data_IF_698162209894
#
_entry.id   IF_698162209894
#
_cell.length_a   1.000
_cell.length_b   1.000
_cell.length_c   1.000
_cell.angle_alpha   90.00
_cell.angle_beta   90.00
_cell.angle_gamma   90.00
#
_symmetry.space_group_name_H-M   'P 1'
#
loop_
_entity.id
_entity.type
_entity.pdbx_description
1 polymer ?
#
# COMPACT_ATOMS: atom_id res chain seq x y z
N UNK A 1 -16.85 12.07 7.03
CA UNK A 1 -17.77 11.26 7.50
C UNK A 1 -17.34 9.92 6.80
N UNK A 2 -16.48 9.41 6.44
CA UNK A 2 -16.20 7.74 5.98
C UNK A 2 -15.19 7.21 7.16
N UNK A 3 -14.79 7.82 7.70
CA UNK A 3 -13.95 7.62 8.79
C UNK A 3 -14.57 7.15 10.19
N UNK A 4 -16.09 8.18 10.27
CA UNK A 4 -16.72 7.97 11.92
C UNK A 4 -17.11 6.54 11.18
N UNK A 5 -17.45 5.97 10.12
CA UNK A 5 -18.58 4.76 10.58
C UNK A 5 -17.66 3.58 10.56
N UNK A 6 -15.99 3.60 10.01
CA UNK A 6 -14.91 2.85 10.02
C UNK A 6 -15.18 2.46 11.70
N UNK A 7 -15.06 3.50 11.92
CA UNK A 7 -14.63 3.81 13.64
C UNK A 7 -15.62 2.60 14.51
N UNK A 8 -16.90 2.70 14.40
CA UNK A 8 -18.27 2.40 14.74
C UNK A 8 -18.55 0.74 14.01
N UNK A 9 -17.66 0.61 13.02
CA UNK A 9 -17.44 -0.41 12.80
C UNK A 9 -16.52 -1.57 13.38
N UNK A 10 -15.25 -0.86 13.29
CA UNK A 10 -14.15 -1.37 14.61
C UNK A 10 -14.69 -1.85 16.01
N UNK A 11 -15.23 -1.05 16.18
CA UNK A 11 -15.52 -0.74 17.62
C UNK A 11 -16.76 -1.96 17.74
N UNK A 12 -17.67 -1.95 16.81
CA UNK A 12 -18.89 -3.02 17.07
C UNK A 12 -17.66 -4.85 16.93
N UNK A 13 -16.95 -4.96 15.94
CA UNK A 13 -15.92 -5.97 15.94
C UNK A 13 -15.44 -6.11 17.48
N UNK A 14 -14.84 -5.25 17.81
CA UNK A 14 -14.64 -5.62 19.09
C UNK A 14 -15.71 -5.60 20.09
N UNK A 15 -16.40 -5.44 20.44
CA UNK A 15 -17.76 -5.73 21.25
C UNK A 15 -17.97 -7.32 20.90
N UNK A 16 -17.90 -7.50 19.40
CA UNK A 16 -18.11 -9.43 19.08
C UNK A 16 -16.89 -10.43 19.67
N UNK A 17 -15.88 -9.79 19.59
CA UNK A 17 -14.45 -10.35 20.12
C UNK A 17 -14.73 -10.82 21.55
N UNK A 18 -15.11 -9.58 22.41
CA UNK A 18 -15.28 -9.46 23.95
C UNK A 18 -16.86 -10.60 24.27
N UNK A 19 -17.89 -10.60 23.31
CA UNK A 19 -18.84 -11.48 23.64
C UNK A 19 -18.08 -13.22 23.65
N UNK A 20 -17.57 -13.24 22.54
CA UNK A 20 -16.50 -14.61 22.15
C UNK A 20 -15.77 -14.83 23.36
N UNK A 21 -15.37 -14.24 23.98
CA UNK A 21 -14.38 -14.42 25.22
C UNK A 21 -15.12 -14.66 26.49
N UNK A 22 -15.91 -13.91 26.65
CA UNK A 22 -17.26 -13.63 27.50
C UNK A 22 -17.93 -15.71 27.19
N UNK A 23 -18.52 -16.17 26.43
CA UNK A 23 -18.57 -17.25 26.02
C UNK A 23 -17.78 -18.55 26.50
N UNK A 24 -16.38 -18.01 25.74
CA UNK A 24 -15.78 -19.16 26.02
C UNK A 24 -15.44 -19.34 27.10
N UNK A 25 -15.10 -18.34 28.30
CA UNK A 25 -14.95 -18.57 29.76
C UNK A 25 -16.16 -19.43 30.38
N UNK A 26 -17.20 -18.67 30.40
CA UNK A 26 -18.24 -19.17 30.74
C UNK A 26 -18.41 -20.82 30.26
N UNK A 27 -18.16 -21.19 29.42
CA UNK A 27 -17.94 -22.56 28.54
C UNK A 27 -17.44 -23.25 29.63
N UNK A 28 -16.15 -22.86 30.00
CA UNK A 28 -14.83 -23.23 30.24
C UNK A 28 -15.50 -23.82 31.94
N UNK A 29 -16.07 -22.54 32.69
CA UNK A 29 -16.18 -22.31 33.75
C UNK A 29 -17.17 -23.63 33.89
N UNK A 30 -17.97 -23.59 33.16
CA UNK A 30 -19.66 -24.35 33.63
C UNK A 30 -19.28 -26.18 33.10
N UNK A 31 -18.38 -25.97 32.38
CA UNK A 31 -18.58 -28.24 32.02
C UNK A 31 -17.17 -28.41 33.20
N UNK A 32 -17.97 -29.80 33.85
CA UNK A 32 -16.96 -30.81 33.58
C UNK A 32 -15.92 -31.15 32.73
N UNK A 33 -16.46 -31.52 31.50
CA UNK A 33 -15.40 -31.90 30.49
C UNK A 33 -16.69 -31.53 28.72
N UNK A 34 -15.42 -30.02 28.65
CA UNK A 34 -15.56 -28.86 27.76
C UNK A 34 -15.42 -29.70 26.34
N UNK A 35 -15.80 -30.11 25.33
CA UNK A 35 -15.75 -30.38 24.19
C UNK A 35 -14.77 -29.31 23.43
N UNK A 36 -13.38 -29.73 23.37
CA UNK A 36 -12.42 -28.96 21.99
C UNK A 36 -13.04 -28.62 20.91
N UNK A 37 -13.83 -29.28 20.43
CA UNK A 37 -14.42 -28.79 18.99
C UNK A 37 -14.91 -27.93 18.90
N UNK A 38 -15.56 -27.31 20.04
CA UNK A 38 -16.68 -26.35 20.16
C UNK A 38 -15.64 -25.01 20.44
N UNK A 39 -14.63 -24.93 21.58
CA UNK A 39 -14.04 -24.29 21.96
C UNK A 39 -12.76 -23.90 20.43
N UNK A 40 -12.76 -24.71 20.00
CA UNK A 40 -11.37 -24.25 18.48
C UNK A 40 -12.67 -23.76 17.08
N UNK A 41 -13.74 -24.25 16.99
CA UNK A 41 -14.87 -23.39 16.35
C UNK A 41 -14.80 -21.89 17.10
N UNK A 42 -14.94 -21.68 18.39
CA UNK A 42 -14.89 -20.36 18.70
C UNK A 42 -13.94 -19.87 18.71
N UNK A 43 -12.74 -20.10 18.99
CA UNK A 43 -11.36 -19.42 18.75
C UNK A 43 -10.87 -19.31 17.35
N UNK A 44 -11.20 -19.75 16.63
CA UNK A 44 -10.84 -19.27 15.09
C UNK A 44 -12.16 -18.87 14.69
N UNK A 45 -13.44 -18.24 15.11
CA UNK A 45 -13.95 -17.14 15.03
C UNK A 45 -13.60 -15.99 15.56
N UNK A 46 -12.97 -15.83 16.80
CA UNK A 46 -12.14 -15.08 17.31
C UNK A 46 -10.81 -14.92 16.44
N UNK A 47 -9.97 -15.29 16.11
CA UNK A 47 -8.87 -14.86 14.97
C UNK A 47 -9.17 -14.38 14.14
N UNK A 48 -10.30 -15.16 13.07
CA UNK A 48 -11.24 -13.79 12.15
C UNK A 48 -11.84 -12.62 12.73
N UNK A 49 -12.25 -12.45 13.65
CA UNK A 49 -12.53 -10.87 14.21
C UNK A 49 -11.33 -10.30 14.27
N UNK A 50 -10.11 -10.57 15.17
CA UNK A 50 -9.18 -10.13 15.11
C UNK A 50 -8.58 -9.59 13.85
N UNK A 51 -8.04 -11.20 12.62
CA UNK A 51 -8.04 -10.28 11.23
C UNK A 51 -8.35 -9.18 10.86
N UNK A 52 -10.15 -9.09 11.06
CA UNK A 52 -10.75 -7.79 10.87
C UNK A 52 -10.17 -6.85 11.32
N UNK A 53 -10.64 -6.90 12.40
CA UNK A 53 -10.15 -5.69 12.91
C UNK A 53 -8.75 -4.99 13.19
N UNK A 54 -7.47 -5.64 12.69
CA UNK A 54 -6.74 -5.69 11.91
C UNK A 54 -6.27 -4.43 10.95
N UNK A 55 -7.45 -5.81 9.83
CA UNK A 55 -7.21 -5.14 9.03
C UNK A 55 -7.77 -3.50 8.44
N UNK A 56 -9.31 -3.55 9.31
CA UNK A 56 -10.08 -2.00 9.26
C UNK A 56 -8.45 -1.11 10.03
N UNK A 57 -7.96 -1.08 10.80
CA UNK A 57 -7.06 -0.36 11.28
C UNK A 57 -5.78 -0.29 10.27
N UNK A 58 -5.33 -1.16 9.32
CA UNK A 58 -4.58 -0.83 8.43
C UNK A 58 -5.25 0.54 7.09
N UNK A 59 -6.33 -0.38 7.13
CA UNK A 59 -7.36 0.28 6.19
C UNK A 59 -7.61 1.99 6.45
N UNK A 60 -7.46 2.27 7.80
CA UNK A 60 -7.89 3.73 8.59
C UNK A 60 -6.65 3.90 8.52
N UNK A 61 -5.04 3.59 8.65
CA UNK A 61 -3.89 3.94 7.95
C UNK A 61 -3.73 4.55 6.89
N UNK A 62 -3.95 3.68 5.77
CA UNK A 62 -3.61 4.04 4.89
C UNK A 62 -4.66 4.98 4.04
N UNK A 63 -5.51 5.25 4.71
CA UNK A 63 -6.55 6.50 4.38
C UNK A 63 -6.11 7.99 5.01
N UNK A 64 -5.38 7.63 6.25
CA UNK A 64 -4.44 8.94 6.81
C UNK A 64 -3.47 9.16 6.29
N UNK A 65 -2.28 8.43 6.02
CA UNK A 65 -0.86 8.25 5.70
C UNK A 65 -0.78 9.31 4.60
N UNK A 66 -1.34 9.28 3.42
CA UNK A 66 -1.22 10.77 2.40
C UNK A 66 -1.04 11.74 2.56
N UNK A 67 -2.14 11.94 4.10
CA UNK A 67 -2.44 13.23 4.40
C UNK A 67 -1.43 14.14 5.69
N UNK A 68 -0.71 12.92 5.56
CA UNK A 68 0.56 13.62 6.49
C UNK A 68 1.78 14.02 5.61
N UNK A 69 2.92 15.09 6.45
CA UNK A 69 4.10 15.75 5.16
C UNK A 69 4.87 14.33 5.56
N UNK A 70 5.65 14.60 4.52
CA UNK A 70 6.76 13.60 3.95
C UNK A 70 7.26 12.78 5.23
N UNK A 71 8.01 13.73 5.62
CA UNK A 71 8.60 13.37 7.04
C UNK A 71 8.14 12.53 8.17
N UNK A 72 6.73 12.73 8.30
CA UNK A 72 6.07 12.15 8.96
C UNK A 72 5.33 10.84 8.86
N UNK A 73 5.27 10.72 7.24
CA UNK A 73 4.72 9.75 6.46
C UNK A 73 6.09 8.72 6.78
N UNK A 74 6.86 9.03 6.53
CA UNK A 74 8.16 7.85 6.54
C UNK A 74 8.29 6.89 8.28
N UNK A 75 8.00 7.87 9.02
CA UNK A 75 7.79 7.23 10.22
C UNK A 75 6.73 6.23 10.77
N UNK A 76 5.62 6.98 10.11
CA UNK A 76 4.39 6.99 10.25
C UNK A 76 4.22 5.24 9.51
N UNK A 77 4.83 4.92 8.56
CA UNK A 77 4.67 3.45 7.93
C UNK A 77 6.02 2.54 9.08
N UNK A 78 6.45 3.10 9.84
CA UNK A 78 7.75 2.32 10.37
C UNK A 78 7.46 1.88 11.99
N UNK A 79 6.25 2.43 12.20
CA UNK A 79 5.71 2.04 13.86
C UNK A 79 4.43 1.01 13.27
N UNK A 80 4.31 -0.09 14.43
CA UNK A 80 3.47 -1.21 14.41
C UNK A 80 1.79 -0.41 14.73
N UNK A 81 1.02 -1.08 14.50
CA UNK A 81 -0.48 -0.98 15.08
C UNK A 81 -0.86 -1.60 15.73
N UNK A 82 -0.73 -0.69 16.88
CA UNK A 82 -1.31 -1.16 18.70
C UNK A 82 -2.40 -0.60 19.12
N UNK A 83 -2.45 -0.36 20.17
CA UNK A 83 -3.36 0.86 21.10
C UNK A 83 -3.58 1.79 20.11
N UNK A 84 -2.22 2.86 19.54
CA UNK A 84 -2.70 3.94 18.75
C UNK A 84 -2.53 3.41 17.22
N UNK A 85 -2.72 4.17 16.21
CA UNK A 85 -3.06 3.97 15.03
C UNK A 85 -1.43 4.08 13.98
N UNK A 86 -0.64 4.88 14.78
CA UNK A 86 0.42 5.24 14.11
C UNK A 86 1.79 4.37 15.30
N UNK A 87 1.10 3.68 16.21
CA UNK A 87 2.08 3.36 17.75
C UNK A 87 1.96 4.58 18.69
N UNK A 88 2.24 3.84 20.32
CA UNK A 88 2.46 4.85 21.17
C UNK A 88 3.97 5.78 20.88
N UNK A 89 4.34 6.93 21.05
CA UNK A 89 4.91 7.87 21.10
C UNK A 89 5.11 8.67 19.85
N UNK A 90 4.47 8.43 18.97
CA UNK A 90 4.35 8.76 17.75
C UNK A 90 4.64 10.68 17.68
N UNK A 91 4.25 11.48 18.99
CA UNK A 91 4.24 12.51 18.90
C UNK A 91 5.59 12.99 19.28
N UNK A 92 6.18 12.32 20.07
CA UNK A 92 7.55 12.37 20.59
C UNK A 92 8.34 12.09 19.80
N UNK A 93 8.62 10.97 18.72
CA UNK A 93 9.08 11.56 17.38
C UNK A 93 9.31 12.39 16.34
N UNK A 94 7.68 12.87 16.10
CA UNK A 94 7.88 14.24 15.64
C UNK A 94 8.70 15.45 16.13
N UNK A 95 8.17 15.61 17.18
CA UNK A 95 9.22 16.65 17.79
C UNK A 95 10.86 16.66 17.67
N UNK A 96 11.16 15.51 18.14
CA UNK A 96 12.53 14.84 18.29
C UNK A 96 13.09 15.32 16.81
N UNK A 97 12.40 14.63 15.72
CA UNK A 97 12.62 14.69 13.75
C UNK A 97 12.74 16.89 14.03
N UNK A 98 11.70 17.31 14.07
CA UNK A 98 11.30 18.59 13.94
C UNK A 98 12.72 19.42 14.78
N UNK A 99 13.50 18.96 15.79
CA UNK A 99 14.37 19.28 16.50
C UNK A 99 15.91 19.38 15.76
N UNK A 100 15.80 18.07 15.60
CA UNK A 100 16.79 17.25 14.82
C UNK A 100 17.18 18.07 13.41
N UNK A 101 15.98 18.71 12.25
CA UNK A 101 15.86 19.15 11.22
C UNK A 101 16.10 20.48 11.73
N UNK A 102 15.47 21.55 12.70
CA UNK A 102 16.31 22.38 12.70
C UNK A 102 17.51 23.10 13.02
N UNK A 103 18.21 22.16 14.39
CA UNK A 103 19.50 21.59 14.46
C UNK A 103 20.25 21.65 13.05
N UNK A 104 20.13 20.63 12.42
CA UNK A 104 20.26 20.43 10.68
C UNK A 104 20.68 21.46 9.82
N UNK A 105 19.71 22.27 9.66
CA UNK A 105 19.37 23.60 9.12
C UNK A 105 20.53 24.71 9.98
N UNK A 106 20.80 24.44 10.76
CA UNK A 106 21.77 25.54 11.47
C UNK A 106 23.23 25.18 11.07
N UNK A 107 23.46 23.60 11.28
CA UNK A 107 24.63 23.28 10.46
C UNK A 107 25.10 22.94 9.15
N UNK A 108 24.07 22.88 8.43
CA UNK A 108 24.19 22.96 7.26
C UNK A 108 24.67 24.61 6.53
N UNK A 109 26.51 24.35 6.58
CA UNK A 109 27.11 25.16 5.86
C UNK A 109 26.86 25.66 4.68
N UNK A 110 26.68 26.65 4.18
CA UNK A 110 26.18 27.26 2.92
C UNK A 110 27.65 26.56 1.51
N UNK A 111 27.43 25.99 1.03
CA UNK A 111 28.61 25.27 0.09
C UNK A 111 28.97 26.72 -0.26
N UNK A 112 29.90 26.83 -0.34
CA UNK A 112 30.57 27.95 -0.64
C UNK A 112 30.76 28.08 -2.42
N UNK A 113 30.08 28.44 -2.86
CA UNK A 113 29.80 28.76 -4.41
C UNK A 113 31.19 29.64 -5.00
N UNK A 114 32.35 28.96 -5.19
CA UNK A 114 33.07 29.68 -5.99
C UNK A 114 33.29 30.37 -6.98
N UNK A 115 32.92 32.15 -6.71
CA UNK A 115 32.95 32.60 -7.53
C UNK A 115 34.04 32.87 -8.70
N UNK A 116 33.93 31.58 -9.63
CA UNK A 116 34.76 31.80 -10.77
C UNK A 116 34.50 33.33 -11.51
N UNK A 117 35.34 34.56 -11.28
CA UNK A 117 35.50 35.54 -11.90
C UNK A 117 36.11 35.21 -12.92
N UNK A 118 35.15 34.92 -14.35
CA UNK A 118 35.98 34.55 -15.76
C UNK A 118 36.08 36.35 -16.04
N UNK A 119 37.17 36.41 -16.21
CA UNK A 119 37.82 37.49 -16.73
C UNK A 119 37.22 37.42 -17.98
N UNK A 120 36.84 38.03 -18.86
CA UNK A 120 36.70 38.49 -20.19
C UNK A 120 38.12 39.25 -20.73
N UNK A 121 38.93 38.69 -21.40
CA UNK A 121 39.96 39.49 -21.80
C UNK A 121 38.99 40.13 -23.26
N UNK A 122 39.17 41.77 -23.41
CA UNK A 122 38.72 42.08 -24.65
C UNK A 122 39.96 41.62 -25.51
N UNK A 123 39.20 41.15 -26.90
CA UNK A 123 40.17 40.77 -27.98
C UNK A 123 39.16 41.54 -29.15
N UNK A 124 39.94 42.86 -29.44
CA UNK A 124 38.88 43.94 -30.46
C UNK A 124 38.89 42.77 -31.67
N UNK A 125 37.87 43.80 -32.55
CA UNK A 125 37.04 43.05 -33.54
C UNK A 125 38.08 43.37 -34.98
N UNK A 126 38.16 42.49 -35.83
CA UNK A 126 39.09 42.93 -37.14
C UNK A 126 37.86 42.24 -37.90
N UNK A 127 37.28 43.56 -38.52
CA UNK A 127 36.39 43.63 -39.77
C UNK A 127 36.34 42.24 -41.29
N UNK A 128 36.00 41.84 -41.67
CA UNK A 128 34.94 41.99 -42.59
C UNK A 128 33.89 41.17 -43.09
N UNK A 129 33.09 41.43 -44.33
CA UNK A 129 31.64 41.60 -44.26
C UNK A 129 30.60 40.63 -44.83
N UNK A 130 30.09 40.81 -45.03
CA UNK A 130 28.52 40.56 -45.62
C UNK A 130 27.98 39.12 -45.74
N UNK A 131 26.65 38.26 -46.03
CA UNK A 131 25.98 39.27 -46.29
C UNK A 131 24.29 38.26 -45.70
N UNK A 132 23.91 39.42 -45.02
CA UNK A 132 22.04 39.09 -45.08
C UNK A 132 20.80 38.12 -44.55
N UNK A 133 20.18 38.95 -43.85
CA UNK A 133 18.83 39.09 -42.91
C UNK A 133 18.09 37.40 -42.90
N UNK A 134 17.33 37.44 -41.87
CA UNK A 134 16.11 37.74 -41.56
C UNK A 134 16.27 37.56 -39.98
N UNK A 135 15.39 38.16 -39.33
CA UNK A 135 14.72 37.73 -38.25
C UNK A 135 13.39 37.27 -38.44
N UNK A 136 12.68 36.33 -37.72
CA UNK A 136 11.61 36.12 -36.95
C UNK A 136 11.43 35.04 -36.13
N UNK A 137 11.64 34.17 -35.26
CA UNK A 137 10.40 35.41 -34.21
C UNK A 137 9.23 33.94 -34.11
N UNK A 138 9.04 33.60 -33.38
CA UNK A 138 7.18 33.05 -33.21
C UNK A 138 6.43 32.06 -33.57
N UNK A 139 6.14 31.04 -32.71
CA UNK A 139 5.38 30.20 -32.40
C UNK A 139 4.01 30.04 -33.70
N UNK A 140 3.68 28.31 -33.87
CA UNK A 140 2.64 27.66 -33.62
C UNK A 140 2.18 27.54 -35.21
N UNK A 141 1.50 26.17 -34.80
CA UNK A 141 0.37 25.69 -35.58
C UNK A 141 0.96 24.49 -37.15
N UNK A 142 0.79 23.33 -36.92
CA UNK A 142 0.24 22.53 -37.68
C UNK A 142 0.04 21.52 -38.76
N UNK A 143 0.26 20.18 -38.63
CA UNK A 143 0.20 18.98 -39.98
C UNK A 143 1.50 19.42 -40.00
N UNK A 144 1.75 17.57 -40.74
CA UNK A 144 1.39 16.22 -40.62
C UNK A 144 1.73 15.65 -39.64
N UNK A 145 1.13 14.90 -38.80
CA UNK A 145 0.16 13.08 -39.64
C UNK A 145 1.14 11.77 -38.93
N UNK A 146 0.96 10.94 -39.10
CA UNK A 146 0.90 10.10 -37.64
C UNK A 146 1.77 8.67 -37.53
N UNK A 147 2.61 8.68 -36.04
CA UNK A 147 2.94 7.28 -36.18
C UNK A 147 2.18 6.62 -34.97
N UNK A 148 1.15 6.03 -35.46
CA UNK A 148 0.53 5.33 -34.30
C UNK A 148 0.89 4.04 -34.21
N UNK A 149 0.72 3.94 -32.91
CA UNK A 149 0.55 2.57 -32.96
C UNK A 149 1.29 1.31 -31.61
N UNK A 150 2.66 1.59 -31.18
CA UNK A 150 3.13 1.15 -30.21
C UNK A 150 2.83 1.08 -28.80
N UNK A 151 1.00 0.41 -28.51
CA UNK A 151 0.77 0.59 -27.15
C UNK A 151 -0.67 -0.29 -27.00
N UNK A 152 -0.55 -1.43 -27.93
CA UNK A 152 -1.11 -2.97 -28.02
C UNK A 152 -0.12 -4.18 -27.57
N UNK A 153 0.68 -4.12 -27.19
CA UNK A 153 1.42 -5.70 -26.72
C UNK A 153 1.65 -5.92 -25.45
N UNK A 154 0.61 -5.21 -24.80
CA UNK A 154 1.52 -5.43 -23.04
C UNK A 154 -0.51 -6.01 -22.65
N UNK A 155 -1.49 -5.93 -23.27
CA UNK A 155 -2.55 -6.49 -23.11
C UNK A 155 -2.97 -7.60 -22.94
N UNK A 156 -2.41 -8.12 -24.52
CA UNK A 156 -2.84 -9.71 -25.13
C UNK A 156 -2.07 -10.96 -24.18
N UNK A 157 -0.88 -10.90 -23.75
CA UNK A 157 0.07 -11.79 -23.17
C UNK A 157 -0.66 -12.45 -21.82
N UNK A 158 -1.46 -11.37 -21.07
CA UNK A 158 -2.41 -11.57 -19.75
C UNK A 158 -3.21 -12.39 -19.79
N UNK A 159 -3.64 -12.51 -21.03
CA UNK A 159 -5.22 -13.21 -20.85
C UNK A 159 -5.56 -14.61 -21.76
N UNK A 160 -3.65 -14.89 -22.42
CA UNK A 160 -3.68 -16.16 -22.74
C UNK A 160 -2.84 -16.73 -21.18
N UNK A 161 -2.47 -16.14 -19.94
CA UNK A 161 -1.50 -16.74 -19.21
C UNK A 161 -2.96 -17.33 -18.03
N UNK A 162 -4.31 -16.77 -18.52
CA UNK A 162 -5.33 -16.83 -17.26
C UNK A 162 -6.30 -18.02 -18.13
N UNK A 163 -6.05 -18.32 -19.48
CA UNK A 163 -6.99 -19.66 -19.93
C UNK A 163 -6.06 -21.19 -19.71
N UNK A 164 -4.95 -20.55 -19.47
CA UNK A 164 -4.06 -22.25 -19.46
C UNK A 164 -3.65 -22.80 -17.37
N UNK A 165 -3.94 -21.74 -16.90
CA UNK A 165 -4.44 -22.21 -15.22
C UNK A 165 -5.56 -22.54 -15.36
N UNK A 166 -6.41 -21.91 -16.12
CA UNK A 166 -8.23 -23.00 -15.68
C UNK A 166 -8.37 -24.02 -15.83
N UNK A 167 -7.74 -24.46 -16.91
CA UNK A 167 -7.78 -26.22 -17.49
C UNK A 167 -7.12 -27.08 -16.43
N UNK A 168 -6.11 -27.05 -15.89
CA UNK A 168 -5.67 -27.84 -15.32
C UNK A 168 -6.09 -28.33 -13.76
N UNK A 169 -7.12 -27.31 -13.22
CA UNK A 169 -7.85 -27.42 -12.24
C UNK A 169 -9.68 -28.35 -12.20
N UNK A 170 -9.98 -28.10 -14.01
CA UNK A 170 -11.19 -29.02 -13.97
C UNK A 170 -10.79 -30.49 -14.48
N UNK A 171 -9.76 -30.88 -14.69
CA UNK A 171 -9.72 -32.58 -14.59
C UNK A 171 -9.19 -33.17 -13.61
N UNK A 172 -8.74 -32.78 -12.70
CA UNK A 172 -8.10 -33.24 -10.81
C UNK A 172 -9.26 -33.69 -10.41
N UNK A 173 -10.84 -32.66 -10.39
CA UNK A 173 -11.77 -32.68 -9.58
C UNK A 173 -13.10 -33.76 -10.35
N UNK A 174 -12.87 -34.09 -11.44
CA UNK A 174 -13.90 -35.21 -11.87
C UNK A 174 -13.36 -36.82 -11.59
N UNK A 175 -11.68 -37.30 -11.62
CA UNK A 175 -11.63 -38.33 -10.91
C UNK A 175 -11.73 -38.62 -9.28
N UNK A 176 -12.11 -37.63 -8.52
CA UNK A 176 -12.45 -37.68 -6.90
C UNK A 176 -13.58 -38.57 -7.12
N UNK A 177 -14.47 -37.67 -7.88
CA UNK A 177 -15.93 -37.59 -7.26
C UNK A 177 -16.20 -38.93 -8.18
N UNK A 178 -15.83 -39.79 -9.01
CA UNK A 178 -15.94 -41.15 -9.22
C UNK A 178 -15.69 -42.52 -8.45
N UNK A 179 -14.25 -42.40 -7.57
CA UNK A 179 -13.74 -42.99 -6.59
C UNK A 179 -14.76 -43.04 -5.36
N UNK A 180 -15.48 -42.17 -4.90
CA UNK A 180 -16.56 -42.14 -3.84
C UNK A 180 -17.76 -42.84 -4.26
N UNK A 181 -18.20 -43.02 -5.02
CA UNK A 181 -19.42 -43.49 -6.05
C UNK A 181 -19.42 -45.04 -5.94
N UNK A 182 -18.20 -45.88 -6.02
CA UNK A 182 -18.64 -47.45 -5.60
C UNK A 182 -17.96 -48.10 -4.32
N UNK A 183 -17.81 -47.18 -3.32
CA UNK A 183 -18.00 -48.00 -1.88
C UNK A 183 -18.70 -47.96 -1.03
N UNK A 184 -19.98 -48.26 -1.96
CA UNK A 184 -21.26 -48.35 -0.99
C UNK A 184 -22.18 -48.71 -1.47
N UNK A 185 -21.52 -50.16 -2.48
CA UNK A 185 -22.33 -51.27 -3.02
C UNK A 185 -21.92 -52.98 -2.53
N UNK A 186 -21.28 -53.00 -1.48
CA UNK A 186 -21.25 -54.21 -1.03
C UNK A 186 -21.38 -54.39 0.46
N UNK A 187 -22.09 -54.55 0.76
CA UNK A 187 -22.24 -55.06 2.01
C UNK A 187 -24.03 -55.49 2.70
N UNK A 188 -24.49 -56.59 1.93
CA UNK A 188 -25.49 -57.07 2.44
C UNK A 188 -24.86 -58.71 2.62
#
# INVERSE_FOLDING_TARGET
>A
MKNVQVQALQEKIGLGIAAIETTITRYLENLKNPSENYIGALVDAAKIFCDVHHLISMHRRYNITPILKHEVKKMAQSTEIGEYLFGPNMQEKIKAAEALQQVGRKIKVSTYKPKTKITKRKTQPQEQPSTSKNFQRFLSTKSSEPIQGERKRSKERRKAKEIEVSTQTTEEVTVRTQAGKLALFHKN
#
